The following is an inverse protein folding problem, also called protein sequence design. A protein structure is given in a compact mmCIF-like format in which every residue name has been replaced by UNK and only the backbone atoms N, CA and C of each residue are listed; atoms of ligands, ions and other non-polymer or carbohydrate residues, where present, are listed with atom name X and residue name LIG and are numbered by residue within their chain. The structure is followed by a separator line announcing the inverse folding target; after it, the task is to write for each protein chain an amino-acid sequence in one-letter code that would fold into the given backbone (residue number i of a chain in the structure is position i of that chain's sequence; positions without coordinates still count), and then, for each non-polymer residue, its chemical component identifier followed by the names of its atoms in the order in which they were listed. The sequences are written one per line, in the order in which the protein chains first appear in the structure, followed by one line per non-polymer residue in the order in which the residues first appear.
data_IF_124455608378
#
_entry.id   IF_124455608378
#
_cell.length_a   1.000
_cell.length_b   1.000
_cell.length_c   1.000
_cell.angle_alpha   90.00
_cell.angle_beta   90.00
_cell.angle_gamma   90.00
#
_symmetry.space_group_name_H-M   'P 1'
#
loop_
_entity.id
_entity.type
_entity.pdbx_description
1 polymer ?
#
# COMPACT_ATOMS: atom_id res chain seq x y z
N UNK A 1 18.47 -11.49 8.97
CA UNK A 1 17.49 -10.55 8.22
C UNK A 1 18.20 -9.22 7.62
N UNK A 2 18.13 -8.61 6.74
CA UNK A 2 19.01 -7.74 6.24
C UNK A 2 18.90 -6.32 6.56
N UNK A 3 20.08 -5.59 6.47
CA UNK A 3 19.78 -4.26 7.01
C UNK A 3 19.00 -3.16 5.90
N UNK A 4 18.70 -3.47 4.52
CA UNK A 4 17.58 -2.77 3.83
C UNK A 4 16.20 -2.69 3.85
N UNK A 5 15.93 -3.81 4.94
CA UNK A 5 14.44 -3.65 5.31
C UNK A 5 15.01 -3.59 6.57
N UNK A 6 14.54 -2.38 7.47
CA UNK A 6 14.10 -2.52 9.12
C UNK A 6 12.73 -2.60 9.37
N UNK A 7 12.45 -3.63 10.11
CA UNK A 7 11.58 -4.23 10.64
C UNK A 7 10.91 -3.73 12.40
N UNK A 8 10.22 -2.99 12.66
CA UNK A 8 9.61 -2.23 13.92
C UNK A 8 8.07 -2.96 14.23
N UNK A 9 8.27 -3.46 15.21
CA UNK A 9 6.68 -3.47 15.64
C UNK A 9 5.94 -3.14 16.77
N UNK A 10 5.59 -2.49 17.25
CA UNK A 10 5.12 -1.67 18.00
C UNK A 10 3.89 -1.55 18.56
N UNK A 11 2.70 -1.97 19.68
CA UNK A 11 1.68 -1.78 19.99
C UNK A 11 0.10 -2.50 18.78
N UNK A 12 0.59 -3.30 18.03
CA UNK A 12 0.01 -4.02 17.42
C UNK A 12 -0.21 -3.41 15.60
N UNK A 13 1.09 -2.45 15.82
CA UNK A 13 1.35 -1.36 14.44
C UNK A 13 2.80 -2.29 13.98
N UNK A 14 2.49 -2.71 12.56
CA UNK A 14 4.08 -3.23 11.86
C UNK A 14 4.64 -2.26 10.96
N UNK A 15 6.01 -1.74 11.43
CA UNK A 15 6.04 -0.31 10.48
C UNK A 15 7.36 -1.60 9.39
N UNK A 16 7.31 -1.10 8.31
CA UNK A 16 8.45 -1.67 7.51
C UNK A 16 9.10 -0.65 6.63
N UNK A 17 10.85 -0.23 6.85
CA UNK A 17 11.32 0.75 6.68
C UNK A 17 12.38 0.30 5.08
N UNK A 18 11.85 0.73 3.85
CA UNK A 18 12.85 0.43 2.96
C UNK A 18 14.02 1.20 3.51
N UNK A 19 15.63 0.96 3.37
CA UNK A 19 16.72 1.28 3.93
C UNK A 19 17.26 1.09 3.34
N UNK A 20 17.85 1.81 2.17
CA UNK A 20 18.95 2.24 0.97
C UNK A 20 18.65 3.42 0.61
N UNK A 21 18.93 4.70 1.92
CA UNK A 21 18.83 5.91 1.18
C UNK A 21 19.66 6.65 0.30
N UNK A 22 21.06 5.75 0.27
CA UNK A 22 22.09 5.91 -0.64
C UNK A 22 21.58 5.73 -2.15
N UNK A 23 20.77 5.21 -2.20
CA UNK A 23 20.22 4.20 -3.51
C UNK A 23 18.73 4.92 -3.61
N UNK A 24 17.86 6.30 -2.84
CA UNK A 24 16.62 6.12 -3.18
C UNK A 24 15.64 5.08 -2.80
N UNK A 25 16.25 4.07 -1.95
CA UNK A 25 15.33 2.87 -1.64
C UNK A 25 15.13 2.15 -2.91
N UNK A 26 16.04 2.30 -4.03
CA UNK A 26 15.45 1.22 -5.00
C UNK A 26 15.64 0.01 -4.40
N UNK A 27 15.19 -1.07 -5.08
CA UNK A 27 14.66 -2.38 -4.55
C UNK A 27 15.55 -3.34 -5.29
N UNK A 28 16.65 -3.83 -4.42
CA UNK A 28 17.02 -4.93 -5.03
C UNK A 28 16.60 -6.44 -4.77
N UNK A 29 17.29 -7.63 -4.90
CA UNK A 29 16.61 -8.95 -4.78
C UNK A 29 16.56 -9.39 -3.28
N UNK A 30 17.23 -8.81 -2.55
CA UNK A 30 17.73 -9.27 -1.27
C UNK A 30 16.59 -8.25 -0.32
N UNK A 31 15.96 -6.49 -0.78
CA UNK A 31 15.59 -6.18 -0.23
C UNK A 31 13.73 -6.63 -0.46
N UNK A 32 13.40 -7.17 -1.87
CA UNK A 32 12.30 -8.07 -2.14
C UNK A 32 12.50 -9.13 -1.26
N UNK A 33 13.17 -9.85 -1.38
CA UNK A 33 12.45 -10.89 -0.31
C UNK A 33 12.15 -10.86 0.93
N UNK A 34 13.24 -10.02 1.45
CA UNK A 34 12.76 -9.70 2.73
C UNK A 34 11.76 -8.69 3.38
N UNK A 35 11.24 -7.94 1.98
CA UNK A 35 9.70 -7.51 2.25
C UNK A 35 8.88 -8.36 1.91
N UNK A 36 8.97 -9.25 0.85
CA UNK A 36 8.02 -10.42 0.21
C UNK A 36 7.94 -11.38 1.67
N UNK A 37 8.73 -11.80 2.12
CA UNK A 37 8.95 -13.13 3.67
C UNK A 37 7.85 -12.33 4.37
N UNK A 38 8.53 -10.72 5.05
CA UNK A 38 7.87 -9.98 6.05
C UNK A 38 6.07 -9.51 5.85
N UNK A 39 5.67 -9.35 4.82
CA UNK A 39 4.29 -9.38 4.24
C UNK A 39 3.69 -10.47 5.14
N UNK A 40 4.32 -11.71 4.25
CA UNK A 40 3.22 -13.16 4.03
C UNK A 40 3.69 -13.35 5.82
N UNK A 41 4.34 -13.29 6.44
CA UNK A 41 4.48 -13.45 7.93
C UNK A 41 3.49 -12.97 8.37
N UNK A 42 3.18 -11.51 8.10
CA UNK A 42 2.58 -10.33 8.86
C UNK A 42 1.05 -11.00 8.67
N UNK A 43 0.77 -11.71 7.58
CA UNK A 43 -0.92 -11.81 7.17
C UNK A 43 -1.69 -12.30 8.05
N UNK A 44 -0.73 -13.77 8.44
CA UNK A 44 -1.20 -14.54 10.17
C UNK A 44 -0.87 -14.49 11.51
N UNK A 45 -0.27 -12.98 11.66
CA UNK A 45 0.64 -12.82 12.58
C UNK A 45 -0.76 -11.90 13.45
N UNK A 46 -1.72 -12.33 14.54
CA UNK A 46 -2.76 -11.69 15.33
C UNK A 46 -1.96 -10.78 16.24
N UNK A 47 -0.97 -10.44 16.76
CA UNK A 47 -0.52 -9.26 16.97
C UNK A 47 0.37 -8.50 15.94
N UNK A 48 -0.46 -8.60 14.66
CA UNK A 48 -0.20 -6.93 14.08
C UNK A 48 -1.50 -6.72 13.44
N UNK A 49 -2.05 -5.70 13.58
CA UNK A 49 -2.98 -5.06 13.40
C UNK A 49 -3.45 -4.37 12.35
N UNK A 50 -1.84 -3.71 11.77
CA UNK A 50 -1.75 -2.46 10.37
C UNK A 50 -0.15 -2.87 10.17
N UNK A 51 -0.39 -2.92 9.04
CA UNK A 51 0.89 -2.16 8.41
C UNK A 51 1.47 -0.93 8.10
N UNK A 52 2.43 -0.05 8.60
CA UNK A 52 3.16 1.01 7.68
C UNK A 52 4.06 0.67 6.82
N UNK A 53 4.20 1.21 5.26
CA UNK A 53 5.33 1.07 4.37
C UNK A 53 6.13 2.09 4.08
N UNK A 54 7.49 2.63 4.55
CA UNK A 54 7.99 3.83 4.59
C UNK A 54 9.46 3.71 4.01
N UNK A 55 9.85 4.70 3.63
CA UNK A 55 11.28 4.84 3.14
C UNK A 55 12.52 5.38 4.26
N UNK A 56 13.57 4.66 4.22
CA UNK A 56 14.27 5.81 5.12
C UNK A 56 15.29 7.05 4.16
N UNK A 57 15.28 7.81 4.74
CA UNK A 57 16.27 9.40 3.73
C UNK A 57 15.02 10.16 3.41
N UNK A 58 15.42 10.61 1.98
CA UNK A 58 15.11 11.09 1.30
C UNK A 58 13.96 11.06 0.08
N UNK A 59 13.53 9.76 0.29
CA UNK A 59 12.80 9.43 -0.60
C UNK A 59 11.92 8.19 -0.22
N UNK A 60 10.80 8.10 -0.66
CA UNK A 60 10.09 6.34 -0.33
C UNK A 60 10.59 5.64 -0.99
N UNK A 61 10.50 5.72 -2.37
CA UNK A 61 11.04 4.44 -3.09
C UNK A 61 11.29 4.72 -4.54
N UNK A 62 12.21 4.49 -5.49
CA UNK A 62 12.44 4.32 -6.94
C UNK A 62 12.10 3.75 -8.00
N UNK A 63 11.86 2.77 -7.38
CA UNK A 63 11.54 1.02 -7.75
C UNK A 63 12.33 -0.09 -8.27
N UNK A 64 12.30 -0.25 -9.35
CA UNK A 64 13.92 -1.76 -9.06
C UNK A 64 15.41 -1.02 -8.97
N UNK A 65 16.32 -1.69 -8.69
CA UNK A 65 17.63 -1.27 -9.11
C UNK A 65 18.21 -1.33 -10.04
N UNK A 66 17.84 -0.42 -11.20
CA UNK A 66 18.39 -0.66 -12.38
C UNK A 66 19.68 -1.07 -12.88
N UNK A 67 20.49 -1.09 -11.68
CA UNK A 67 22.05 -1.61 -11.99
C UNK A 67 22.33 -3.45 -11.99
N UNK A 68 21.19 -3.82 -11.37
CA UNK A 68 20.64 -5.08 -11.28
C UNK A 68 20.00 -5.88 -12.75
N UNK A 69 19.92 -4.67 -13.64
CA UNK A 69 19.36 -5.27 -15.34
C UNK A 69 20.15 -5.57 -16.57
N UNK A 70 20.60 -6.98 -15.76
CA UNK A 70 21.92 -7.15 -17.18
C UNK A 70 20.80 -8.13 -17.83
N UNK A 71 21.90 -8.52 -19.44
CA UNK A 71 21.39 -9.17 -20.34
C UNK A 71 21.29 -10.74 -19.51
N UNK A 72 19.77 -10.73 -19.61
CA UNK A 72 18.90 -12.52 -19.45
C UNK A 72 18.25 -12.96 -20.75
N UNK A 73 18.09 -14.32 -20.75
CA UNK A 73 16.82 -14.88 -21.70
C UNK A 73 15.71 -14.75 -20.98
N UNK A 74 14.72 -14.90 -21.71
CA UNK A 74 12.95 -14.70 -21.46
C UNK A 74 12.75 -15.24 -20.49
N UNK A 75 12.98 -16.49 -20.36
CA UNK A 75 12.46 -16.94 -19.38
C UNK A 75 12.95 -16.26 -17.88
N UNK A 76 14.28 -16.32 -18.08
CA UNK A 76 15.03 -15.86 -16.27
C UNK A 76 14.13 -14.33 -16.17
N UNK A 77 13.94 -13.31 -17.54
CA UNK A 77 13.29 -11.91 -17.80
C UNK A 77 11.61 -12.84 -16.59
N UNK A 78 11.04 -13.30 -17.53
CA UNK A 78 9.86 -13.82 -17.02
C UNK A 78 9.51 -14.08 -15.57
N UNK A 79 10.24 -14.70 -15.03
CA UNK A 79 10.82 -15.65 -13.49
C UNK A 79 11.01 -13.95 -12.72
N UNK A 80 11.84 -13.01 -13.16
CA UNK A 80 12.41 -11.66 -12.27
C UNK A 80 11.35 -10.96 -12.26
N UNK A 81 10.64 -10.45 -13.19
CA UNK A 81 9.81 -9.85 -13.55
C UNK A 81 8.15 -10.55 -12.47
N UNK A 82 7.92 -11.29 -12.89
CA UNK A 82 7.23 -12.00 -11.83
C UNK A 82 7.28 -11.83 -10.36
N UNK A 83 8.43 -12.11 -10.12
CA UNK A 83 9.00 -12.24 -8.96
C UNK A 83 8.76 -10.48 -8.60
N UNK A 84 8.99 -9.44 -8.95
CA UNK A 84 8.86 -8.18 -8.73
C UNK A 84 7.42 -7.70 -8.02
N UNK A 85 6.66 -8.81 -8.60
CA UNK A 85 4.95 -8.90 -8.57
C UNK A 85 4.73 -9.41 -6.88
N UNK A 86 5.51 -10.05 -6.32
CA UNK A 86 5.42 -10.74 -4.89
C UNK A 86 4.93 -10.29 -4.02
N UNK A 87 5.83 -8.92 -3.66
CA UNK A 87 5.28 -7.88 -2.69
C UNK A 87 3.66 -7.03 -2.70
N UNK A 88 3.67 -7.20 -4.13
CA UNK A 88 2.31 -6.35 -4.17
C UNK A 88 1.56 -7.01 -4.12
N UNK A 89 1.63 -8.54 -4.38
CA UNK A 89 0.34 -9.92 -4.46
C UNK A 89 0.43 -9.86 -2.95
N UNK A 90 1.38 -9.51 -2.08
CA UNK A 90 1.24 -9.92 -0.47
C UNK A 90 0.61 -8.70 -0.15
N UNK A 91 0.32 -7.46 -0.34
CA UNK A 91 -0.34 -6.31 -0.05
C UNK A 91 -1.27 -6.41 -0.59
N UNK A 92 -1.90 -7.07 -1.32
CA UNK A 92 -3.29 -7.37 -2.11
C UNK A 92 -3.77 -8.14 -1.06
N UNK A 93 -3.21 -8.81 -1.02
CA UNK A 93 -4.42 -10.65 -0.20
C UNK A 93 -4.05 -10.41 0.92
N UNK A 94 -3.26 -9.30 1.82
CA UNK A 94 -3.68 -9.25 3.14
C UNK A 94 -4.85 -8.56 3.68
N UNK A 95 -5.51 -9.18 4.95
CA UNK A 95 -6.94 -8.50 5.05
C UNK A 95 -6.45 -7.38 6.07
N UNK A 96 -5.09 -7.25 6.37
CA UNK A 96 -5.02 -5.83 7.56
C UNK A 96 -4.88 -4.76 6.84
N UNK A 97 -5.18 -3.04 7.07
CA UNK A 97 -4.69 -2.63 6.50
C UNK A 97 -3.36 -2.37 6.29
N UNK A 98 -3.10 -1.71 5.11
CA UNK A 98 -1.87 -1.23 4.82
C UNK A 98 -1.53 0.17 4.48
N UNK A 99 -0.89 1.18 4.84
CA UNK A 99 -0.45 2.15 5.02
C UNK A 99 0.61 2.70 3.98
N UNK A 100 0.96 3.46 3.34
CA UNK A 100 1.98 3.78 2.32
C UNK A 100 2.25 5.49 2.88
N UNK A 101 3.30 5.56 3.83
CA UNK A 101 3.61 7.05 4.07
C UNK A 101 4.69 7.38 3.30
N UNK A 102 4.18 8.38 2.02
CA UNK A 102 4.72 8.82 1.28
C UNK A 102 6.01 9.85 1.30
N UNK A 103 7.11 10.01 0.87
CA UNK A 103 7.82 11.23 1.10
C UNK A 103 8.61 11.04 -0.08
N UNK A 104 9.41 12.64 -0.44
CA UNK A 104 10.20 12.72 -1.78
C UNK A 104 9.65 12.07 -2.70
N UNK A 105 10.57 11.06 -3.82
CA UNK A 105 10.38 10.59 -4.63
C UNK A 105 9.78 9.53 -4.46
N UNK A 106 8.64 9.22 -5.18
CA UNK A 106 7.62 7.46 -5.08
C UNK A 106 7.57 7.59 -6.82
N UNK A 107 8.59 6.39 -7.42
CA UNK A 107 9.02 5.93 -8.64
C UNK A 107 8.84 4.81 -9.07
N UNK A 108 8.38 4.24 -9.95
CA UNK A 108 8.25 3.19 -10.79
C UNK A 108 7.76 1.94 -9.60
N UNK A 109 8.38 0.98 -9.38
CA UNK A 109 7.86 -0.10 -8.32
C UNK A 109 7.95 0.23 -6.49
N UNK A 110 8.37 1.74 -6.17
CA UNK A 110 8.13 2.18 -5.21
C UNK A 110 6.73 3.13 -5.41
N UNK A 111 6.21 3.25 -6.62
CA UNK A 111 4.98 3.77 -6.99
C UNK A 111 3.81 2.92 -6.92
N UNK A 112 4.04 1.58 -7.39
CA UNK A 112 3.30 0.42 -7.35
C UNK A 112 2.99 -0.27 -5.98
N UNK A 113 3.90 -0.46 -5.21
CA UNK A 113 3.91 -0.74 -3.88
C UNK A 113 3.03 0.22 -2.80
N UNK A 114 2.85 1.49 -3.24
CA UNK A 114 2.47 2.65 -3.14
C UNK A 114 0.97 2.87 -2.90
N UNK A 115 0.94 1.99 -4.63
CA UNK A 115 -0.49 1.86 -5.05
C UNK A 115 -1.46 0.81 -4.32
N UNK A 116 -0.45 -0.51 -4.24
CA UNK A 116 -0.80 -1.51 -3.64
C UNK A 116 -1.62 -1.66 -1.80
N UNK A 117 -0.93 -0.30 -1.32
CA UNK A 117 -1.45 0.02 0.10
C UNK A 117 -3.09 0.31 -0.14
N UNK A 118 -3.77 0.14 0.97
CA UNK A 118 -5.15 0.56 1.06
C UNK A 118 -5.08 2.53 1.23
N UNK A 119 -3.90 2.97 1.84
CA UNK A 119 -3.81 4.31 2.26
C UNK A 119 -2.55 4.96 1.80
N UNK A 120 -2.26 6.28 1.25
CA UNK A 120 -1.45 6.67 0.57
C UNK A 120 -1.61 8.17 1.06
N UNK A 121 -0.68 8.34 2.65
CA UNK A 121 -0.08 9.31 3.21
C UNK A 121 0.66 10.14 2.62
N UNK A 122 0.75 11.45 2.21
CA UNK A 122 1.69 11.97 1.39
C UNK A 122 2.42 13.16 2.23
N UNK A 123 3.71 13.46 2.23
CA UNK A 123 4.11 14.96 2.40
C UNK A 123 4.29 15.64 1.19
N UNK A 124 3.55 17.02 1.46
CA UNK A 124 4.15 18.17 0.66
C UNK A 124 5.39 18.10 0.34
N UNK A 125 5.74 18.49 -1.15
CA UNK A 125 6.82 18.16 -1.94
C UNK A 125 7.12 16.86 -2.58
N UNK A 126 5.99 15.65 -2.14
CA UNK A 126 6.42 14.16 -2.58
C UNK A 126 6.03 14.21 -4.33
N UNK A 127 6.55 13.57 -4.92
CA UNK A 127 5.78 13.55 -6.50
C UNK A 127 6.42 12.12 -6.70
N UNK A 128 5.35 11.48 -8.00
CA UNK A 128 5.22 10.42 -8.27
C UNK A 128 5.41 10.13 -10.04
N UNK A 129 5.64 9.15 -10.51
CA UNK A 129 5.99 8.93 -12.14
C UNK A 129 6.01 7.44 -12.20
N UNK A 130 5.40 7.06 -13.38
CA UNK A 130 5.62 5.74 -13.79
C UNK A 130 6.82 5.60 -14.78
N UNK A 131 8.08 5.51 -14.84
CA UNK A 131 8.87 5.92 -16.11
C UNK A 131 9.26 4.82 -16.91
N UNK A 132 8.51 3.37 -16.96
CA UNK A 132 9.22 2.09 -17.25
C UNK A 132 9.26 2.75 -18.89
N UNK A 133 8.23 3.41 -19.64
CA UNK A 133 8.67 3.77 -21.45
C UNK A 133 9.47 5.21 -21.31
N UNK A 134 10.56 5.35 -20.54
CA UNK A 134 11.28 5.97 -21.18
C UNK A 134 12.71 5.64 -20.97
N UNK A 135 12.39 3.85 -20.32
CA UNK A 135 13.35 2.79 -20.10
C UNK A 135 12.58 1.64 -21.23
N UNK A 136 12.02 2.12 -21.71
CA UNK A 136 11.98 0.90 -23.08
C UNK A 136 10.76 0.07 -22.95
N UNK A 137 10.57 0.15 -21.60
CA UNK A 137 9.61 -1.26 -20.56
C UNK A 137 7.99 -0.76 -20.56
N UNK A 138 7.13 -1.71 -21.37
CA UNK A 138 5.79 -1.35 -20.64
C UNK A 138 4.97 -0.69 -19.82
N UNK A 139 4.58 0.65 -20.18
CA UNK A 139 4.07 1.44 -19.23
C UNK A 139 3.43 0.89 -18.05
N UNK A 140 2.78 -0.53 -17.67
CA UNK A 140 1.81 -1.00 -16.98
C UNK A 140 2.48 -1.84 -15.94
N UNK A 141 3.82 -2.06 -16.23
CA UNK A 141 4.90 -2.51 -15.01
C UNK A 141 4.54 -2.43 -13.60
N UNK A 142 4.96 -2.82 -12.20
CA UNK A 142 4.84 -2.97 -11.45
C UNK A 142 3.70 -2.67 -11.11
N UNK A 143 2.44 -3.21 -11.41
CA UNK A 143 1.13 -3.32 -11.32
C UNK A 143 0.42 -1.75 -11.33
N UNK A 144 1.26 -0.87 -12.21
CA UNK A 144 0.95 0.13 -12.72
C UNK A 144 -0.60 0.09 -13.72
N UNK A 145 -0.53 -0.78 -14.31
CA UNK A 145 -1.86 -0.68 -15.57
C UNK A 145 -3.32 -1.74 -14.70
N UNK A 146 -3.04 -2.23 -13.83
CA UNK A 146 -3.92 -2.52 -12.72
C UNK A 146 -4.31 -1.70 -11.69
N UNK A 147 -3.89 -0.51 -10.76
CA UNK A 147 -3.83 0.13 -10.10
C UNK A 147 -4.20 1.34 -10.00
N UNK A 148 -3.15 1.85 -10.81
CA UNK A 148 -3.02 3.23 -11.63
C UNK A 148 -4.72 4.13 -11.86
N UNK A 149 -5.22 2.86 -13.62
CA UNK A 149 -6.05 3.26 -13.57
C UNK A 149 -7.36 3.51 -13.05
N UNK A 150 -7.86 2.40 -11.77
CA UNK A 150 -8.94 2.46 -10.97
C UNK A 150 -8.62 3.60 -9.91
N UNK A 151 -7.45 4.27 -9.58
CA UNK A 151 -7.23 5.09 -8.44
C UNK A 151 -7.44 6.68 -9.18
N UNK A 152 -7.10 6.95 -10.37
CA UNK A 152 -7.00 8.37 -11.04
C UNK A 152 -7.84 8.27 -12.06
N UNK A 153 -8.49 7.30 -12.73
CA UNK A 153 -9.12 7.20 -13.85
C UNK A 153 -8.77 6.90 -14.77
N UNK A 154 -9.16 6.81 -15.83
CA UNK A 154 -7.63 6.15 -17.27
C UNK A 154 -7.28 7.35 -17.99
N UNK A 155 -7.79 8.91 -17.80
CA UNK A 155 -7.52 9.69 -18.62
C UNK A 155 -5.84 10.17 -18.04
N UNK A 156 -6.18 10.23 -16.69
CA UNK A 156 -4.81 10.59 -15.66
C UNK A 156 -3.66 9.16 -15.74
N UNK A 157 -4.26 8.46 -15.85
CA UNK A 157 -3.62 7.14 -15.85
C UNK A 157 -2.97 6.62 -17.42
N UNK A 158 -3.30 6.73 -18.46
CA UNK A 158 -3.15 6.84 -19.31
C UNK A 158 -1.87 7.88 -20.20
N UNK A 159 -1.80 9.75 -19.22
CA UNK A 159 -1.32 10.28 -19.53
C UNK A 159 0.12 9.92 -18.62
N UNK A 160 0.11 9.82 -17.15
CA UNK A 160 1.16 9.15 -16.11
C UNK A 160 1.66 8.17 -16.98
N UNK A 161 1.61 7.15 -17.64
CA UNK A 161 1.93 6.07 -17.88
C UNK A 161 2.64 5.72 -19.59
N UNK A 162 1.92 6.78 -20.00
CA UNK A 162 2.58 7.21 -21.81
C UNK A 162 3.50 7.85 -21.73
N UNK A 163 3.82 8.90 -21.18
CA UNK A 163 4.31 10.49 -20.89
C UNK A 163 5.58 10.36 -19.68
N UNK A 164 5.68 9.04 -19.15
CA UNK A 164 6.01 8.90 -17.82
C UNK A 164 6.80 10.83 -17.07
N UNK A 165 5.97 11.63 -17.16
CA UNK A 165 6.02 12.51 -16.35
C UNK A 165 5.61 12.64 -15.32
N UNK A 166 6.55 13.42 -14.27
CA UNK A 166 6.40 13.23 -13.08
C UNK A 166 5.66 14.20 -12.68
N UNK A 167 4.43 13.45 -11.86
CA UNK A 167 3.00 14.40 -11.01
C UNK A 167 3.75 15.12 -9.60
N UNK A 168 3.25 15.93 -9.23
CA UNK A 168 3.58 16.36 -8.04
C UNK A 168 2.25 16.29 -6.94
N UNK A 169 3.02 16.55 -6.00
CA UNK A 169 1.82 15.93 -4.91
C UNK A 169 -0.02 16.59 -4.93
N UNK A 170 0.25 17.97 -4.87
CA UNK A 170 -0.76 18.48 -5.29
C UNK A 170 -1.85 17.98 -6.38
N UNK A 171 -1.21 17.99 -7.71
CA UNK A 171 -1.48 16.93 -8.52
C UNK A 171 -2.29 15.97 -8.37
N UNK A 172 -1.18 15.19 -7.83
CA UNK A 172 -1.42 13.95 -7.29
C UNK A 172 -2.83 13.70 -6.15
N UNK A 173 -2.82 14.15 -5.49
CA UNK A 173 -4.21 14.68 -4.53
C UNK A 173 -5.36 14.84 -5.29
N UNK A 174 -5.58 15.87 -6.47
CA UNK A 174 -6.59 16.31 -6.87
C UNK A 174 -7.18 14.65 -8.16
N UNK A 175 -6.16 14.44 -8.80
CA UNK A 175 -6.10 12.85 -9.41
C UNK A 175 -6.51 11.99 -8.76
N UNK A 176 -7.01 12.11 -7.43
CA UNK A 176 -7.51 10.81 -6.47
C UNK A 176 -6.19 9.85 -5.96
N UNK A 177 -5.34 10.15 -6.65
CA UNK A 177 -3.74 8.66 -6.24
C UNK A 177 -3.81 9.21 -4.69
N UNK A 178 -3.79 10.45 -3.83
CA UNK A 178 -3.58 10.01 -2.52
C UNK A 178 -4.86 9.96 -1.64
N UNK A 179 -4.50 9.63 -0.35
CA UNK A 179 -5.66 9.70 0.35
C UNK A 179 -5.98 11.08 1.53
N UNK A 180 -4.57 11.30 1.95
CA UNK A 180 -3.97 12.56 2.64
C UNK A 180 -3.02 13.43 1.91
N UNK A 181 -2.63 14.27 2.00
CA UNK A 181 -1.68 14.96 1.92
C UNK A 181 -1.51 16.24 2.84
N UNK A 182 -0.64 16.28 3.68
CA UNK A 182 0.20 17.14 4.88
C UNK A 182 1.48 17.66 4.63
N UNK A 183 1.80 18.92 5.37
CA UNK A 183 2.87 19.34 5.34
C UNK A 183 3.91 18.39 5.95
N UNK A 184 5.07 18.23 5.63
CA UNK A 184 6.38 17.08 5.84
C UNK A 184 6.09 16.91 7.23
N UNK A 185 6.64 17.61 8.06
CA UNK A 185 6.91 17.86 9.69
C UNK A 185 5.45 16.94 10.50
N UNK A 186 4.17 17.44 9.56
CA UNK A 186 3.19 16.45 10.23
C UNK A 186 2.98 15.08 9.94
N UNK A 187 3.76 14.76 8.63
CA UNK A 187 3.59 13.19 8.29
C UNK A 187 3.14 12.03 9.17
N UNK A 188 4.60 12.06 10.06
CA UNK A 188 4.82 10.92 11.10
C UNK A 188 3.36 10.97 12.14
N UNK A 189 3.02 11.88 12.47
CA UNK A 189 2.02 12.06 13.33
C UNK A 189 0.57 11.84 13.00
N UNK A 190 0.33 12.13 11.37
CA UNK A 190 -0.63 11.70 10.53
C UNK A 190 -0.84 10.33 10.25
N UNK A 191 0.43 9.87 10.10
CA UNK A 191 0.34 8.22 10.03
C UNK A 191 0.02 7.46 11.17
N UNK A 192 0.86 7.75 12.40
CA UNK A 192 0.87 7.47 13.41
C UNK A 192 -0.07 7.51 14.50
N UNK A 193 -1.03 8.32 14.14
CA UNK A 193 -2.69 8.66 14.77
C UNK A 193 -3.88 7.33 13.52
N UNK A 194 -3.13 7.42 12.29
CA UNK A 194 -4.46 6.66 11.23
C UNK A 194 -4.10 4.81 11.93
N UNK A 195 -2.84 4.56 11.84
CA UNK A 195 -2.08 3.13 11.98
C UNK A 195 -2.48 2.95 13.90
N UNK A 196 -2.22 3.81 14.74
CA UNK A 196 -3.02 3.67 16.15
C UNK A 196 -4.58 3.10 15.93
N UNK A 197 -5.62 3.91 15.31
CA UNK A 197 -6.78 3.73 14.81
C UNK A 197 -7.03 2.57 13.99
N UNK A 198 -6.59 2.03 13.77
CA UNK A 198 -6.46 0.20 13.61
C UNK A 198 -6.06 -1.00 14.15
N UNK A 199 -5.06 -0.29 14.97
CA UNK A 199 -4.55 -1.24 15.40
C UNK A 199 -5.23 -1.56 16.44
N UNK A 200 -6.29 -0.61 16.94
CA UNK A 200 -7.35 -0.79 18.40
C UNK A 200 -8.21 -0.89 17.25
N UNK A 201 -8.79 -1.22 16.65
CA UNK A 201 -9.57 -1.01 15.46
C UNK A 201 -10.71 -2.45 15.36
N UNK A 202 -12.01 -2.35 15.07
CA UNK A 202 -12.39 -3.90 14.78
C UNK A 202 -11.48 -4.58 13.97
N UNK A 203 -10.93 -6.01 13.75
CA UNK A 203 -10.10 -6.34 12.78
C UNK A 203 -10.62 -6.98 11.80
N UNK A 204 -12.00 -7.75 12.27
CA UNK A 204 -12.57 -8.30 11.34
C UNK A 204 -13.61 -7.62 10.45
N UNK A 205 -13.60 -6.55 10.85
CA UNK A 205 -14.80 -5.73 10.39
C UNK A 205 -13.54 -4.85 8.79
N UNK A 206 -12.51 -4.42 9.42
CA UNK A 206 -11.63 -4.06 8.60
C UNK A 206 -11.32 -4.92 7.24
N UNK A 207 -10.82 -6.51 7.65
CA UNK A 207 -10.68 -7.23 6.59
C UNK A 207 -12.15 -7.00 5.68
N UNK A 208 -13.06 -7.19 6.39
CA UNK A 208 -14.22 -7.42 5.37
C UNK A 208 -14.42 -6.35 4.39
N UNK A 209 -14.43 -4.93 5.28
CA UNK A 209 -14.36 -3.79 4.35
C UNK A 209 -13.31 -3.89 3.18
N UNK A 210 -12.26 -3.91 3.52
CA UNK A 210 -11.10 -4.15 2.60
C UNK A 210 -11.35 -5.01 1.16
N UNK A 211 -12.09 -6.30 1.91
CA UNK A 211 -12.29 -7.08 0.72
C UNK A 211 -13.45 -6.58 -0.48
N UNK A 212 -14.66 -6.28 0.56
CA UNK A 212 -15.52 -5.71 -0.02
C UNK A 212 -15.24 -4.67 -0.94
N UNK A 213 -14.22 -3.84 -0.76
CA UNK A 213 -13.85 -2.40 -1.41
C UNK A 213 -12.72 -2.91 -3.04
N UNK A 214 -12.48 -4.24 -2.82
CA UNK A 214 -11.29 -4.23 -3.28
C UNK A 214 -12.02 -5.41 -4.44
N UNK A 215 -12.83 -6.19 -4.20
CA UNK A 215 -14.18 -7.01 -4.97
C UNK A 215 -15.05 -6.24 -5.79
N UNK A 216 -15.53 -4.83 -5.62
CA UNK A 216 -16.21 -4.42 -6.06
C UNK A 216 -16.35 -3.44 -7.29
N UNK A 217 -14.83 -3.82 -7.99
CA UNK A 217 -14.33 -3.25 -9.14
C UNK A 217 -14.65 -4.61 -9.90
N UNK A 218 -14.78 -5.55 -9.34
CA UNK A 218 -14.28 -7.18 -10.97
C UNK A 218 -15.59 -7.72 -10.62
N UNK A 219 -16.31 -7.42 -9.62
CA UNK A 219 -17.89 -7.90 -9.34
C UNK A 219 -19.08 -7.54 -9.25
N UNK A 220 -20.30 -8.19 -10.31
CA UNK A 220 -21.63 -7.37 -10.19
C UNK A 220 -22.13 -7.15 -8.79
N UNK A 221 -23.10 -6.30 -8.49
CA UNK A 221 -23.64 -5.60 -7.83
C UNK A 221 -24.51 -6.85 -6.71
N UNK A 222 -25.44 -7.91 -7.37
CA UNK A 222 -25.82 -8.99 -6.73
C UNK A 222 -24.74 -9.44 -5.81
N UNK A 223 -23.82 -10.11 -6.92
CA UNK A 223 -22.64 -10.60 -5.98
C UNK A 223 -22.01 -9.73 -4.67
N UNK A 224 -22.21 -9.09 -4.99
CA UNK A 224 -20.96 -7.78 -3.97
C UNK A 224 -22.72 -7.94 -3.11
N UNK A 225 -23.92 -7.56 -2.88
CA UNK A 225 -24.68 -7.69 -1.73
C UNK A 225 -24.87 -9.58 -1.09
N UNK A 226 -24.31 -10.30 -1.76
CA UNK A 226 -24.46 -11.57 -1.27
C UNK A 226 -23.04 -11.56 0.04
N UNK A 227 -21.83 -10.78 -0.52
CA UNK A 227 -20.59 -10.66 0.26
C UNK A 227 -21.07 -9.79 1.42
N UNK A 228 -21.56 -9.06 1.03
CA UNK A 228 -22.20 -7.91 2.02
C UNK A 228 -22.92 -8.49 3.27
N UNK A 229 -24.25 -9.01 2.97
CA UNK A 229 -24.82 -10.06 4.03
C UNK A 229 -24.08 -11.11 4.40
N UNK A 230 -23.05 -11.29 4.39
CA UNK A 230 -22.39 -12.72 4.89
C UNK A 230 -21.42 -12.23 6.12
N UNK A 231 -20.38 -11.04 5.18
CA UNK A 231 -19.65 -10.20 6.44
C UNK A 231 -20.17 -9.15 7.43
N UNK A 232 -21.62 -9.14 7.12
CA UNK A 232 -22.45 -7.87 8.11
C UNK A 232 -22.96 -9.24 9.50
N UNK A 233 -23.13 -10.71 8.64
CA UNK A 233 -23.81 -11.63 9.63
C UNK A 233 -22.49 -12.19 10.83
N UNK A 234 -21.17 -12.36 10.14
CA UNK A 234 -19.74 -12.53 10.49
C UNK A 234 -19.70 -11.64 11.99
N UNK A 235 -19.77 -9.82 11.30
CA UNK A 235 -19.40 -9.11 12.31
C UNK A 235 -20.38 -8.75 13.27
N UNK A 236 -21.48 -9.00 13.27
CA UNK A 236 -22.91 -9.48 14.59
C UNK A 236 -22.41 -9.95 15.07
N UNK A 237 -21.95 -11.13 15.21
CA UNK A 237 -21.85 -12.11 15.97
C UNK A 237 -20.84 -12.21 17.05
N UNK A 238 -19.72 -11.40 16.23
CA UNK A 238 -18.45 -11.19 17.23
C UNK A 238 -18.69 -10.11 18.87
N UNK A 239 -17.84 -10.86 19.42
CA UNK A 239 -17.16 -10.35 20.70
C UNK A 239 -17.22 -8.66 20.45
N UNK A 240 -16.30 -8.19 19.26
CA UNK A 240 -16.11 -6.66 19.04
C UNK A 240 -17.15 -6.10 19.00
N UNK A 241 -18.46 -6.66 18.36
CA UNK A 241 -19.23 -6.19 18.24
C UNK A 241 -20.04 -5.41 19.07
N UNK A 242 -20.73 -6.69 19.72
CA UNK A 242 -21.13 -6.81 21.38
C UNK A 242 -20.43 -5.57 22.58
N UNK A 243 -19.25 -5.32 22.95
CA UNK A 243 -18.31 -4.64 23.11
C UNK A 243 -19.08 -2.96 22.64
N UNK A 244 -18.76 -2.72 21.02
CA UNK A 244 -18.37 -1.42 20.61
C UNK A 244 -19.47 -0.95 20.75
N UNK A 245 -21.03 -1.55 20.67
CA UNK A 245 -22.69 -1.15 21.04
C UNK A 245 -22.59 -0.89 22.23
N UNK A 246 -22.34 -1.62 23.15
CA UNK A 246 -21.88 -1.53 24.65
C UNK A 246 -21.64 -0.01 25.31
N UNK A 247 -20.35 0.12 24.43
CA UNK A 247 -19.90 1.06 25.12
C UNK A 247 -20.52 2.38 24.19
N UNK A 248 -21.23 2.21 22.92
CA UNK A 248 -21.63 3.47 22.54
C UNK A 248 -23.07 3.69 22.98
N UNK A 249 -23.78 3.29 23.65
CA UNK A 249 -25.14 3.19 24.36
C UNK A 249 -25.03 3.51 25.70
N UNK A 250 -23.51 3.24 26.21
CA UNK A 250 -23.25 3.77 27.36
C UNK A 250 -23.00 5.70 27.32
N UNK A 251 -22.18 5.24 26.19
CA UNK A 251 -21.72 7.11 26.03
C UNK A 251 -23.15 7.69 25.58
N UNK A 252 -24.43 7.04 24.92
CA UNK A 252 -25.47 7.85 24.46
C UNK A 252 -26.29 8.45 26.21
N UNK A 253 -25.96 7.53 27.18
CA UNK A 253 -26.56 7.07 28.38
C UNK A 253 -26.19 8.28 29.40
N UNK A 254 -25.32 9.00 29.36
CA UNK A 254 -24.30 10.08 29.84
C UNK A 254 -24.45 11.64 28.93
N UNK A 255 -25.34 11.39 28.24
CA UNK A 255 -25.46 12.82 27.56
C UNK A 255 -27.22 13.38 27.61
#
# INVERSE_FOLDING_TARGET
MTDKLLVQQADRVLTLTLNRPDRLNAIDMEMLDALTDTLEAAASNEEVGVIVIAGAGRAFCTGADIGQMVERTPAEWESIVDHYLDPIRAIARIEKPVIARCHGDVVGGGLGLAMACDFRLAAQGSRYCAPFVNLGLAGCDMSAGYFLPRLVGLGFATDMMMTARFVDCEEAKQMGLLSRLVPEAELDEVVAKLARSFASGPSRALAFTKNAIRRSIDTDMNTEFDYETFAQVQCLQSDDHRERVAAFLARQAQK
#
